data_IF_269622820728
#
_entry.id   IF_269622820728
#
_cell.length_a   1.000
_cell.length_b   1.000
_cell.length_c   1.000
_cell.angle_alpha   90.00
_cell.angle_beta   90.00
_cell.angle_gamma   90.00
#
_symmetry.space_group_name_H-M   'P 1'
#
loop_
_entity.id
_entity.type
_entity.pdbx_description
1 polymer ?
#
# COMPACT_ATOMS: atom_id res chain seq x y z
N UNK A 1 -28.19 -17.44 -20.19
CA UNK A 1 -29.57 -16.78 -20.53
C UNK A 1 -30.10 -16.16 -19.26
N UNK A 2 -30.36 -14.84 -19.48
CA UNK A 2 -30.70 -14.21 -18.10
C UNK A 2 -32.15 -13.90 -18.03
N UNK A 3 -32.37 -14.10 -17.10
CA UNK A 3 -33.83 -14.46 -16.60
C UNK A 3 -34.36 -13.36 -16.15
N UNK A 4 -35.11 -12.58 -16.97
CA UNK A 4 -36.33 -11.32 -17.14
C UNK A 4 -36.83 -11.54 -15.93
N UNK A 5 -36.31 -10.57 -14.69
CA UNK A 5 -37.22 -10.38 -13.78
C UNK A 5 -38.21 -9.85 -14.15
N UNK A 6 -39.47 -9.45 -13.82
CA UNK A 6 -40.81 -8.15 -14.27
C UNK A 6 -39.97 -7.32 -13.64
N UNK A 7 -39.55 -6.04 -14.13
CA UNK A 7 -39.34 -4.77 -13.41
C UNK A 7 -40.48 -4.39 -13.13
N UNK A 8 -40.87 -3.85 -11.83
CA UNK A 8 -41.39 -3.19 -11.16
C UNK A 8 -40.46 -1.71 -11.81
N UNK A 9 -41.02 -0.80 -11.92
CA UNK A 9 -40.47 0.93 -11.89
C UNK A 9 -41.24 1.78 -10.93
N UNK A 10 -40.59 1.53 -9.54
CA UNK A 10 -41.74 2.11 -8.37
C UNK A 10 -41.06 3.07 -8.98
N UNK A 11 -42.00 4.88 -7.93
CA UNK A 11 -41.67 5.56 -8.56
C UNK A 11 -41.20 6.34 -7.12
N UNK A 12 -40.18 7.25 -7.02
CA UNK A 12 -39.29 8.24 -6.38
C UNK A 12 -40.00 9.24 -5.64
N UNK A 13 -40.56 9.47 -4.93
CA UNK A 13 -41.33 11.09 -4.47
C UNK A 13 -40.21 12.19 -3.88
N UNK A 14 -39.81 13.30 -5.00
CA UNK A 14 -39.05 14.35 -4.63
C UNK A 14 -39.47 14.91 -3.36
N UNK A 15 -38.60 15.28 -2.46
CA UNK A 15 -38.78 16.13 -0.90
C UNK A 15 -37.98 17.64 -1.35
N UNK A 16 -38.76 18.84 -0.94
CA UNK A 16 -38.17 19.88 -0.74
C UNK A 16 -37.88 20.19 0.51
N UNK A 17 -36.66 21.17 0.74
CA UNK A 17 -35.77 21.10 1.83
C UNK A 17 -36.48 21.97 3.01
N UNK A 18 -37.06 22.86 2.44
CA UNK A 18 -37.90 24.18 2.79
C UNK A 18 -39.14 23.25 3.41
N UNK A 19 -39.36 22.96 5.28
CA UNK A 19 -40.59 22.69 5.64
C UNK A 19 -42.48 23.13 5.41
N UNK A 20 -42.26 23.71 3.83
CA UNK A 20 -43.70 23.73 3.63
C UNK A 20 -43.68 22.47 2.69
N UNK A 21 -44.48 21.08 2.75
CA UNK A 21 -45.31 20.16 2.59
C UNK A 21 -46.48 20.96 1.49
N UNK A 22 -45.77 21.25 0.27
CA UNK A 22 -46.61 21.74 -0.67
C UNK A 22 -46.93 20.76 -1.43
N UNK A 23 -48.52 20.79 -0.96
CA UNK A 23 -49.47 20.02 -1.09
C UNK A 23 -49.87 19.45 -2.53
N UNK A 24 -49.02 20.96 -3.75
CA UNK A 24 -50.11 20.17 -4.62
C UNK A 24 -49.00 20.18 -5.98
N UNK A 25 -47.89 19.79 -6.30
CA UNK A 25 -47.01 19.49 -6.83
C UNK A 25 -45.87 18.38 -6.52
N UNK A 26 -46.58 16.94 -5.78
CA UNK A 26 -45.57 15.86 -5.84
C UNK A 26 -45.10 15.39 -6.57
N UNK A 27 -43.62 16.07 -7.43
CA UNK A 27 -42.66 15.61 -8.46
C UNK A 27 -42.69 14.21 -8.37
N UNK A 28 -42.91 12.90 -8.75
CA UNK A 28 -42.29 11.68 -8.83
C UNK A 28 -41.15 11.10 -10.46
N UNK A 29 -40.17 11.00 -9.80
CA UNK A 29 -39.18 10.58 -10.51
C UNK A 29 -39.02 8.82 -10.52
N UNK A 30 -39.04 8.20 -11.87
CA UNK A 30 -38.88 6.90 -12.09
C UNK A 30 -37.68 6.37 -11.04
N UNK A 31 -37.39 5.42 -10.06
CA UNK A 31 -36.19 4.77 -9.79
C UNK A 31 -35.05 4.37 -10.86
N UNK A 32 -33.94 4.83 -10.76
CA UNK A 32 -33.08 4.75 -11.75
C UNK A 32 -32.92 3.17 -11.67
N UNK A 33 -32.92 2.33 -13.27
CA UNK A 33 -32.13 1.19 -12.89
C UNK A 33 -31.16 0.73 -12.04
N UNK A 34 -30.05 1.65 -12.29
CA UNK A 34 -28.40 1.40 -11.04
C UNK A 34 -28.88 0.79 -10.09
N UNK A 35 -30.15 1.47 -9.30
CA UNK A 35 -30.39 1.31 -7.76
C UNK A 35 -30.52 -0.23 -8.12
N UNK A 36 -31.70 -0.39 -8.90
CA UNK A 36 -32.26 -2.04 -8.37
C UNK A 36 -30.95 -3.31 -8.99
N UNK A 37 -29.60 -3.21 -9.33
CA UNK A 37 -28.68 -3.67 -9.47
C UNK A 37 -28.23 -4.45 -8.49
N UNK A 38 -27.75 -5.98 -8.36
CA UNK A 38 -27.10 -6.73 -7.76
C UNK A 38 -25.97 -5.64 -6.58
N UNK A 39 -26.14 -5.85 -5.54
CA UNK A 39 -25.36 -5.31 -4.78
C UNK A 39 -24.26 -6.65 -4.84
N UNK A 40 -22.59 -6.30 -5.03
CA UNK A 40 -21.66 -7.15 -5.08
C UNK A 40 -20.50 -6.71 -4.47
N UNK A 41 -20.48 -7.22 -3.10
CA UNK A 41 -19.78 -6.66 -1.90
C UNK A 41 -18.21 -7.24 -2.52
N UNK A 42 -17.97 -8.00 -3.16
CA UNK A 42 -17.10 -9.22 -3.26
C UNK A 42 -16.33 -8.29 -4.64
N UNK A 43 -17.04 -7.86 -5.65
CA UNK A 43 -16.69 -6.94 -6.36
C UNK A 43 -16.09 -5.58 -6.43
N UNK A 44 -17.29 -4.86 -5.54
CA UNK A 44 -16.93 -3.42 -4.79
C UNK A 44 -15.30 -3.38 -3.73
N UNK A 45 -15.62 -4.36 -2.87
CA UNK A 45 -13.85 -4.75 -2.27
C UNK A 45 -12.71 -5.02 -3.04
N UNK A 46 -12.82 -5.99 -4.19
CA UNK A 46 -11.92 -5.89 -5.27
C UNK A 46 -11.31 -4.73 -6.12
N UNK A 47 -12.32 -3.64 -6.64
CA UNK A 47 -11.85 -2.74 -7.48
C UNK A 47 -11.35 -1.54 -6.38
N UNK A 48 -11.90 -1.54 -5.57
CA UNK A 48 -11.72 -0.39 -3.84
C UNK A 48 -10.26 -0.40 -3.88
N UNK A 49 -9.80 -1.86 -3.75
CA UNK A 49 -8.35 -2.30 -3.22
C UNK A 49 -7.95 -2.17 -4.30
N UNK A 50 -7.97 -2.24 -5.78
CA UNK A 50 -7.00 -1.67 -6.54
C UNK A 50 -6.96 0.07 -6.61
N UNK A 51 -8.17 0.43 -6.99
CA UNK A 51 -8.29 1.76 -7.14
C UNK A 51 -7.65 2.36 -6.14
N UNK A 52 -7.53 1.74 -4.85
CA UNK A 52 -6.38 2.16 -3.74
C UNK A 52 -4.86 2.12 -4.07
N UNK A 53 -4.54 1.24 -4.39
CA UNK A 53 -3.08 0.29 -4.62
C UNK A 53 -2.90 1.63 -5.75
N UNK A 54 -3.12 1.87 -7.13
CA UNK A 54 -3.00 2.99 -8.05
C UNK A 54 -2.38 4.10 -7.26
N UNK A 55 -3.14 4.48 -5.81
CA UNK A 55 -2.70 6.08 -5.56
C UNK A 55 -1.44 6.01 -5.08
N UNK A 56 -0.73 5.03 -4.59
CA UNK A 56 0.57 5.07 -3.59
C UNK A 56 1.79 5.63 -4.60
N UNK A 57 2.38 6.65 -3.88
CA UNK A 57 3.62 6.61 -4.61
C UNK A 57 4.83 5.57 -4.51
N UNK A 58 5.11 5.42 -5.14
CA UNK A 58 6.56 4.53 -5.11
C UNK A 58 7.18 5.13 -4.15
N UNK A 59 7.84 4.34 -2.87
CA UNK A 59 8.60 4.53 -1.76
C UNK A 59 9.62 3.45 -2.06
N UNK A 60 11.03 3.95 -1.51
CA UNK A 60 11.73 3.25 -1.14
C UNK A 60 13.10 3.33 -0.40
N UNK A 61 14.25 3.09 0.11
CA UNK A 61 15.04 2.93 0.58
C UNK A 61 16.02 3.21 -0.14
N UNK A 62 17.32 4.28 -0.21
CA UNK A 62 18.16 4.78 -0.87
C UNK A 62 19.40 3.15 -1.48
N UNK A 63 19.14 3.27 -2.32
CA UNK A 63 19.89 2.06 -3.27
C UNK A 63 21.67 1.95 -2.59
N UNK A 64 21.91 2.63 -2.31
CA UNK A 64 23.28 3.28 -1.73
C UNK A 64 23.67 2.89 -0.11
N UNK A 65 21.94 2.97 0.76
CA UNK A 65 21.93 2.82 1.95
C UNK A 65 23.13 2.14 2.65
N UNK A 66 23.99 2.48 3.43
CA UNK A 66 24.99 1.00 4.39
C UNK A 66 25.95 0.93 3.56
N UNK A 67 26.24 1.28 2.40
CA UNK A 67 27.03 0.68 1.71
C UNK A 67 27.85 1.81 1.01
N UNK A 68 28.36 2.98 1.93
CA UNK A 68 28.68 4.16 1.50
C UNK A 68 29.89 4.10 2.42
N UNK A 69 30.52 3.13 3.42
CA UNK A 69 31.52 3.13 4.17
C UNK A 69 32.51 1.65 4.19
N UNK A 70 33.31 2.32 4.00
CA UNK A 70 34.64 1.07 3.62
C UNK A 70 34.88 0.46 5.32
N UNK A 71 34.13 -0.94 4.63
CA UNK A 71 34.41 -1.82 6.14
C UNK A 71 35.15 -3.44 5.67
N UNK A 72 36.30 -3.91 6.31
CA UNK A 72 37.10 -5.09 5.84
C UNK A 72 36.92 -5.66 7.11
N UNK A 73 36.69 -7.17 6.92
CA UNK A 73 36.64 -8.18 8.15
C UNK A 73 38.12 -8.47 8.26
N UNK A 74 38.71 -8.83 10.08
CA UNK A 74 39.77 -8.57 10.56
C UNK A 74 40.22 -10.39 10.49
N UNK A 75 39.62 -11.10 10.34
CA UNK A 75 39.92 -12.70 9.85
C UNK A 75 39.23 -13.39 11.47
N UNK A 76 40.46 -14.37 11.51
CA UNK A 76 39.64 -15.58 12.39
C UNK A 76 40.48 -15.48 13.62
N UNK A 77 41.54 -14.66 14.05
CA UNK A 77 42.55 -14.55 15.02
C UNK A 77 42.17 -13.17 15.89
N UNK A 78 41.61 -12.58 15.74
CA UNK A 78 40.78 -11.14 17.15
C UNK A 78 39.33 -12.20 17.91
N UNK A 79 39.62 -11.74 18.92
CA UNK A 79 38.54 -12.48 19.83
C UNK A 79 37.27 -11.25 19.90
N UNK A 80 36.68 -11.33 18.23
CA UNK A 80 35.81 -10.36 18.00
C UNK A 80 34.98 -11.09 16.67
N UNK A 81 34.19 -11.17 16.36
CA UNK A 81 33.04 -11.80 15.35
C UNK A 81 33.68 -11.52 13.70
N UNK A 82 33.20 -12.00 12.69
CA UNK A 82 34.21 -12.41 11.55
C UNK A 82 33.15 -10.95 10.71
N UNK A 83 32.87 -10.22 11.28
CA UNK A 83 31.72 -9.32 10.92
C UNK A 83 32.83 -7.79 10.06
N UNK A 84 32.29 -7.44 8.73
CA UNK A 84 32.91 -6.06 8.42
C UNK A 84 33.15 -5.31 8.94
N UNK A 85 34.30 -4.46 9.45
CA UNK A 85 34.38 -3.24 10.91
C UNK A 85 35.07 -2.56 9.60
N UNK A 86 34.48 -0.76 9.76
CA UNK A 86 34.65 0.57 9.42
C UNK A 86 36.69 0.88 9.72
N UNK A 87 36.91 1.16 8.85
CA UNK A 87 38.56 1.25 8.58
C UNK A 87 39.04 2.58 9.32
N UNK A 88 40.68 2.67 9.75
CA UNK A 88 40.51 4.44 9.83
C UNK A 88 41.19 4.29 11.43
N UNK A 89 41.04 5.20 12.28
CA UNK A 89 42.00 5.75 13.90
C UNK A 89 40.44 6.97 14.23
N UNK A 90 40.60 7.52 15.12
CA UNK A 90 40.50 8.45 15.98
C UNK A 90 39.15 8.73 16.11
N UNK A 91 38.35 8.08 15.28
CA UNK A 91 36.79 7.92 16.26
C UNK A 91 36.00 6.80 16.10
N UNK A 92 35.07 7.58 17.34
CA UNK A 92 34.60 6.03 17.62
C UNK A 92 33.36 5.32 17.09
N UNK A 93 33.42 5.57 15.81
CA UNK A 93 32.77 5.07 14.76
C UNK A 93 33.99 3.60 13.98
N UNK A 94 35.15 4.13 14.49
CA UNK A 94 36.32 2.94 13.70
C UNK A 94 36.16 1.80 14.57
N UNK A 95 36.29 0.60 13.77
CA UNK A 95 35.98 -0.83 14.71
C UNK A 95 35.08 -1.47 14.64
N UNK A 96 34.02 -0.46 14.57
CA UNK A 96 32.32 -1.21 14.69
C UNK A 96 32.23 -1.93 13.34
N UNK A 97 31.18 -2.43 13.76
CA UNK A 97 30.32 -3.89 12.48
C UNK A 97 29.05 -2.91 11.49
N UNK A 98 29.99 -3.07 10.28
CA UNK A 98 29.24 -2.24 8.87
C UNK A 98 29.18 -3.24 8.06
N UNK A 99 28.19 -3.16 6.99
CA UNK A 99 27.67 -3.59 5.68
C UNK A 99 27.08 -4.82 5.71
N UNK A 100 27.37 -5.50 7.17
CA UNK A 100 26.41 -6.66 7.70
C UNK A 100 24.66 -6.90 7.32
N UNK A 101 23.87 -6.89 6.83
CA UNK A 101 22.33 -6.87 6.79
C UNK A 101 21.93 -7.48 8.19
N UNK A 102 21.41 -6.99 8.49
CA UNK A 102 20.13 -6.97 9.70
C UNK A 102 21.02 -6.45 11.13
N UNK A 103 22.27 -6.87 10.99
CA UNK A 103 23.32 -6.76 12.56
C UNK A 103 23.71 -5.92 12.82
N UNK A 104 23.86 -4.84 11.80
CA UNK A 104 24.82 -3.48 12.04
C UNK A 104 24.07 -2.52 11.95
N UNK A 105 23.87 -1.84 12.46
CA UNK A 105 23.08 -0.65 13.11
C UNK A 105 23.03 0.27 12.15
N UNK A 106 23.57 0.50 11.20
CA UNK A 106 23.31 1.04 9.59
C UNK A 106 23.59 -0.13 8.34
N UNK A 107 23.21 -1.02 8.87
CA UNK A 107 22.95 -1.88 7.59
C UNK A 107 21.97 -1.38 6.43
N UNK A 108 22.20 -1.90 5.36
CA UNK A 108 21.21 -2.24 4.27
C UNK A 108 20.43 -3.28 4.87
N UNK A 109 18.82 -3.16 4.73
CA UNK A 109 18.25 -4.37 5.11
C UNK A 109 17.68 -4.34 3.69
N UNK A 110 17.21 -5.68 2.79
CA UNK A 110 17.01 -6.14 1.78
C UNK A 110 15.89 -7.05 1.99
N UNK A 111 14.78 -6.84 2.02
CA UNK A 111 13.67 -7.52 2.53
C UNK A 111 13.65 -7.54 0.44
N UNK A 112 13.98 -9.10 -0.15
CA UNK A 112 13.69 -9.79 -1.54
C UNK A 112 13.91 -9.03 -2.35
N UNK A 113 15.04 -9.09 -3.09
CA UNK A 113 15.23 -8.50 -4.37
C UNK A 113 15.33 -9.89 -5.72
N UNK A 114 14.64 -10.76 -5.46
CA UNK A 114 14.21 -12.43 -5.47
C UNK A 114 13.43 -12.39 -6.32
N UNK A 115 12.20 -11.43 -6.24
CA UNK A 115 10.95 -11.89 -6.50
C UNK A 115 10.18 -11.19 -8.21
N UNK A 116 11.26 -10.49 -8.74
CA UNK A 116 10.52 -9.73 -9.82
C UNK A 116 11.15 -10.07 -11.30
N UNK A 117 10.91 -11.86 -11.18
CA UNK A 117 11.41 -12.65 -12.22
C UNK A 117 10.38 -13.57 -12.78
N UNK A 118 9.30 -13.20 -11.51
CA UNK A 118 7.93 -14.42 -11.93
C UNK A 118 6.71 -13.77 -12.24
N UNK A 119 6.80 -12.35 -13.22
CA UNK A 119 5.40 -12.15 -13.68
C UNK A 119 5.75 -11.53 -15.04
#
# INVERSE_FOLDING_TARGET
>A
MAVAVAVVRPLVTVQSLEGNMATDTITTIALPDVMKASIRPDIINFVHAQISNNKHQPYAVSKKAGHQTSAKSWGTERAVSRIPRVLGGGTHCVGQEALRKHVSRWSHVRPYQDLALLA
#
